data_IF_435665801910
#
_entry.id   IF_435665801910
#
_cell.length_a   1.000
_cell.length_b   1.000
_cell.length_c   1.000
_cell.angle_alpha   90.00
_cell.angle_beta   90.00
_cell.angle_gamma   90.00
#
_symmetry.space_group_name_H-M   'P 1'
#
loop_
_entity.id
_entity.type
_entity.pdbx_description
1 polymer ?
#
# COMPACT_ATOMS: atom_id res chain seq x y z
N UNK A 1 15.28 1.46 2.29
CA UNK A 1 14.74 2.56 1.84
C UNK A 1 16.16 4.07 2.16
N UNK A 2 15.75 5.17 1.53
CA UNK A 2 16.62 5.91 1.44
C UNK A 2 17.30 6.92 3.40
N UNK A 3 15.74 7.21 3.60
CA UNK A 3 15.54 7.58 5.10
C UNK A 3 14.91 6.96 5.80
N UNK A 4 15.42 7.03 7.35
CA UNK A 4 14.85 6.25 8.27
C UNK A 4 13.23 7.22 8.14
N UNK A 5 12.49 6.78 8.00
CA UNK A 5 10.81 6.73 8.23
C UNK A 5 10.42 6.30 9.31
N UNK A 6 10.10 7.35 10.73
CA UNK A 6 9.28 6.50 11.68
C UNK A 6 8.15 7.17 11.99
N UNK A 7 6.54 6.71 10.81
CA UNK A 7 5.23 7.53 11.39
C UNK A 7 5.04 7.86 12.52
N UNK A 8 4.99 7.52 14.17
CA UNK A 8 4.86 8.08 14.98
C UNK A 8 5.66 9.41 15.20
N UNK A 9 6.90 8.79 15.51
CA UNK A 9 7.92 9.85 15.98
C UNK A 9 8.20 11.08 14.75
N UNK A 10 7.72 10.79 13.52
CA UNK A 10 7.41 12.25 12.47
C UNK A 10 5.97 12.94 12.57
N UNK A 11 4.77 11.90 13.45
CA UNK A 11 3.32 12.88 13.43
C UNK A 11 3.17 12.57 12.00
N UNK A 12 3.23 11.39 10.93
CA UNK A 12 3.07 11.27 9.66
C UNK A 12 1.42 11.32 9.90
N UNK A 13 0.59 11.71 9.23
CA UNK A 13 -0.75 11.25 8.97
C UNK A 13 -1.13 10.19 7.87
N UNK A 14 -0.36 11.05 6.71
CA UNK A 14 -0.14 10.35 5.54
C UNK A 14 0.78 9.91 4.90
N UNK A 15 1.89 8.77 4.35
CA UNK A 15 2.88 8.91 3.87
C UNK A 15 2.35 7.56 2.24
N UNK A 16 2.70 8.31 1.05
CA UNK A 16 2.68 7.68 0.19
C UNK A 16 4.34 7.29 -0.63
N UNK A 17 4.15 5.95 -1.28
CA UNK A 17 5.44 5.56 -1.44
C UNK A 17 5.59 4.72 -2.34
N UNK A 18 6.34 5.44 -3.33
CA UNK A 18 6.31 4.50 -5.20
C UNK A 18 7.58 3.45 -4.72
N UNK A 19 7.17 2.01 -5.09
CA UNK A 19 7.79 0.43 -4.99
C UNK A 19 9.44 0.83 -6.16
N UNK A 20 8.70 1.27 -6.95
CA UNK A 20 9.88 0.84 -8.16
C UNK A 20 11.40 2.37 -7.90
N UNK A 21 11.24 2.78 -6.63
CA UNK A 21 12.21 4.33 -6.27
C UNK A 21 12.86 3.13 -5.90
N UNK A 22 13.50 3.35 -4.83
CA UNK A 22 14.52 3.20 -3.56
C UNK A 22 14.00 2.07 -2.80
N UNK A 23 12.84 1.64 -3.47
CA UNK A 23 12.20 0.18 -2.67
C UNK A 23 12.59 -1.23 -3.65
N UNK A 24 13.23 -0.57 -4.98
CA UNK A 24 13.45 -1.55 -6.03
C UNK A 24 12.42 -2.54 -6.38
N UNK A 25 11.28 -2.34 -6.23
CA UNK A 25 9.84 -3.26 -6.72
C UNK A 25 10.08 -2.80 -7.92
N UNK A 26 8.85 -3.34 -9.36
CA UNK A 26 8.90 -3.37 -10.32
C UNK A 26 7.40 -2.03 -10.61
N UNK A 27 7.95 -1.05 -11.74
CA UNK A 27 6.48 -0.15 -11.51
C UNK A 27 5.14 -0.61 -11.84
N UNK A 28 4.59 0.51 -11.54
CA UNK A 28 2.62 0.25 -10.71
C UNK A 28 2.69 -0.64 -9.58
N UNK A 29 3.76 -0.27 -8.92
CA UNK A 29 3.55 -0.79 -7.39
C UNK A 29 4.08 0.10 -6.09
N UNK A 30 3.63 0.25 -5.46
CA UNK A 30 3.68 1.14 -3.99
C UNK A 30 2.70 0.73 -2.95
N UNK A 31 2.40 1.83 -1.79
CA UNK A 31 1.93 1.56 -0.73
C UNK A 31 1.56 3.37 -0.05
N UNK A 32 0.29 3.07 0.60
CA UNK A 32 0.02 4.67 1.30
C UNK A 32 0.01 3.79 3.00
N UNK A 33 0.83 4.63 3.61
CA UNK A 33 0.46 4.36 4.91
C UNK A 33 -0.82 5.40 5.39
N UNK A 34 -1.89 5.44 6.13
CA UNK A 34 -2.74 5.92 7.08
C UNK A 34 -2.73 6.00 7.93
N UNK A 35 -2.91 7.15 8.80
CA UNK A 35 -2.36 6.72 10.31
C UNK A 35 -4.50 5.58 11.05
N UNK A 36 -4.18 5.15 11.90
CA UNK A 36 -4.69 4.01 12.58
C UNK A 36 -6.62 4.79 12.27
N UNK A 37 -5.97 6.08 13.11
CA UNK A 37 -7.60 6.61 13.23
C UNK A 37 -8.09 8.12 12.22
N UNK A 38 -7.44 8.29 11.39
CA UNK A 38 -8.06 9.06 10.17
C UNK A 38 -8.77 7.94 9.12
N UNK A 39 -9.89 8.59 9.40
CA UNK A 39 -11.21 8.31 8.40
C UNK A 39 -10.70 9.28 7.29
N UNK A 40 -10.47 7.99 6.01
CA UNK A 40 -10.33 8.56 4.55
C UNK A 40 -11.73 8.35 3.41
N UNK A 41 -12.03 9.37 2.86
CA UNK A 41 -13.17 8.96 1.98
C UNK A 41 -11.99 8.31 0.66
N UNK A 42 -13.08 7.27 0.00
CA UNK A 42 -11.96 6.89 -1.21
C UNK A 42 -12.55 7.29 -2.58
N UNK A 43 -11.75 7.66 -3.42
CA UNK A 43 -11.44 8.50 -4.52
C UNK A 43 -12.55 7.71 -5.73
N UNK A 44 -11.84 6.45 -5.79
CA UNK A 44 -12.60 5.39 -6.92
C UNK A 44 -13.25 4.04 -5.90
N UNK A 45 -14.43 3.86 -6.49
CA UNK A 45 -15.32 2.71 -5.80
C UNK A 45 -15.41 1.91 -7.05
N UNK A 46 -15.13 0.03 -6.79
CA UNK A 46 -15.03 -0.79 -7.63
C UNK A 46 -15.14 -2.17 -6.71
N UNK A 47 -15.25 -3.36 -7.06
CA UNK A 47 -15.20 -4.49 -6.52
C UNK A 47 -13.60 -4.91 -6.08
N UNK A 48 -13.31 -5.23 -4.82
CA UNK A 48 -11.34 -5.28 -4.52
C UNK A 48 -11.47 -6.86 -4.46
N UNK A 49 -12.10 -7.82 -5.56
CA UNK A 49 -11.25 -8.95 -5.44
C UNK A 49 -11.41 -10.39 -5.07
N UNK A 50 -11.64 -9.26 -3.36
CA UNK A 50 -12.26 -10.45 -2.27
C UNK A 50 -13.57 -10.07 -1.62
N UNK A 51 -14.41 -9.42 -1.88
CA UNK A 51 -15.43 -9.38 -1.27
C UNK A 51 -16.69 -9.86 -2.25
N UNK A 52 -16.44 -10.33 -3.20
CA UNK A 52 -17.45 -10.74 -4.39
C UNK A 52 -18.54 -10.93 -4.39
N UNK A 53 -19.62 -11.01 -2.67
CA UNK A 53 -20.39 -11.25 -2.33
C UNK A 53 -21.10 -10.13 -2.07
N UNK A 54 -20.20 -9.17 -2.05
CA UNK A 54 -20.69 -7.39 -1.13
C UNK A 54 -21.24 -6.74 -2.67
N UNK A 55 -22.16 -6.25 -2.61
CA UNK A 55 -22.41 -5.09 -3.99
C UNK A 55 -21.24 -3.63 -3.52
N UNK A 56 -21.27 -3.61 -2.10
CA UNK A 56 -20.22 -1.70 -1.92
C UNK A 56 -19.21 -2.59 -1.19
N UNK A 57 -18.48 -1.90 -2.07
CA UNK A 57 -16.88 -1.78 -0.96
C UNK A 57 -16.92 -1.62 -0.06
N UNK A 58 -16.28 -2.85 0.64
CA UNK A 58 -15.46 -2.49 2.39
C UNK A 58 -15.27 -1.68 3.27
N UNK A 59 -15.51 -0.92 3.95
CA UNK A 59 -15.54 -0.08 4.87
C UNK A 59 -13.87 0.04 5.87
N UNK A 60 -13.43 -1.03 5.91
CA UNK A 60 -12.27 -1.91 6.23
C UNK A 60 -10.88 -1.53 5.19
N UNK A 61 -9.93 -0.97 6.33
CA UNK A 61 -8.49 -0.61 5.98
C UNK A 61 -8.02 -1.94 5.36
N UNK A 62 -6.84 -2.25 4.84
CA UNK A 62 -7.18 -1.35 3.55
C UNK A 62 -7.70 -1.05 2.07
N UNK A 63 -8.66 -2.52 1.97
CA UNK A 63 -9.52 -2.68 0.76
C UNK A 63 -10.02 -1.56 0.38
N UNK A 64 -10.65 -0.75 1.74
CA UNK A 64 -11.30 0.30 1.79
C UNK A 64 -10.33 1.37 0.26
N UNK A 65 -8.73 1.23 0.36
CA UNK A 65 -8.70 2.17 -1.00
C UNK A 65 -7.92 1.04 -1.55
N UNK A 66 -8.30 -0.01 -2.09
CA UNK A 66 -8.11 -0.96 -3.19
C UNK A 66 -9.03 -1.52 -4.00
N UNK A 67 -9.70 -0.14 -4.77
CA UNK A 67 -10.40 -0.89 -5.55
C UNK A 67 -9.65 -1.64 -6.87
N UNK A 68 -10.87 -2.62 -7.26
CA UNK A 68 -10.07 -3.78 -8.14
C UNK A 68 -9.41 -4.76 -7.55
N UNK A 69 -8.70 -5.93 -8.83
CA UNK A 69 -7.94 -6.61 -8.49
C UNK A 69 -6.94 -6.02 -8.51
N UNK A 70 -6.08 -6.95 -7.31
CA UNK A 70 -4.37 -5.86 -6.96
C UNK A 70 -3.42 -7.01 -8.26
N UNK A 71 -2.11 -6.11 -7.91
CA UNK A 71 -1.35 -6.36 -9.22
C UNK A 71 -0.04 -7.38 -8.44
N UNK A 72 -0.74 -8.34 -8.14
CA UNK A 72 -0.08 -10.10 -7.22
C UNK A 72 0.80 -10.00 -7.52
N UNK A 73 1.55 -9.80 -9.09
CA UNK A 73 2.86 -10.04 -9.74
C UNK A 73 3.47 -9.21 -9.71
N UNK A 74 3.05 -7.96 -9.39
CA UNK A 74 4.03 -6.65 -8.98
C UNK A 74 4.19 -6.47 -7.61
N UNK A 75 3.51 -7.09 -7.04
CA UNK A 75 3.62 -7.30 -5.33
C UNK A 75 4.46 -7.83 -4.95
N UNK A 76 4.80 -9.16 -5.49
CA UNK A 76 5.53 -10.02 -5.40
C UNK A 76 6.88 -9.48 -5.51
N UNK A 77 7.01 -8.79 -6.37
CA UNK A 77 8.76 -7.94 -7.44
C UNK A 77 8.78 -7.32 -6.20
N UNK A 78 7.83 -5.89 -5.10
CA UNK A 78 7.76 -5.26 -4.71
C UNK A 78 8.66 -6.19 -3.15
N UNK A 79 8.10 -7.24 -3.06
CA UNK A 79 8.24 -7.92 -1.71
C UNK A 79 9.74 -8.30 -2.09
N UNK A 80 10.43 -9.13 -3.06
CA UNK A 80 11.11 -9.35 -3.35
C UNK A 80 12.42 -8.20 -3.01
N UNK A 81 12.07 -7.16 -3.59
CA UNK A 81 12.95 -5.91 -3.31
C UNK A 81 13.19 -5.12 -2.00
N UNK A 82 11.89 -5.13 -1.33
CA UNK A 82 11.82 -5.00 -0.13
C UNK A 82 12.83 -6.47 1.22
N UNK A 83 12.52 -7.42 0.86
CA UNK A 83 13.42 -8.63 1.25
C UNK A 83 14.98 -8.29 1.34
N UNK A 84 15.45 -7.53 -0.12
CA UNK A 84 16.40 -7.29 -0.66
C UNK A 84 17.53 -6.50 0.27
N UNK A 85 16.35 -5.37 0.38
CA UNK A 85 16.68 -4.33 1.13
C UNK A 85 17.16 -4.68 2.62
N UNK A 86 16.67 -5.49 3.45
CA UNK A 86 16.38 -5.79 4.29
C UNK A 86 17.77 -6.74 4.51
N UNK A 87 18.24 -7.57 3.75
CA UNK A 87 18.97 -8.32 4.14
C UNK A 87 20.49 -8.01 3.69
N UNK A 88 20.52 -6.83 3.13
CA UNK A 88 21.77 -5.80 2.99
C UNK A 88 21.94 -4.60 3.93
N UNK A 89 20.76 -4.43 4.90
CA UNK A 89 20.73 -3.42 5.33
C UNK A 89 21.10 -3.37 7.19
#
# INVERSE_FOLDING_TARGET
GVFPINVEKMAIDLLAVPGHKSLLGPPGTGFIYVRPDLDLAPLMYGGTGNYSQSPVQPLEMPERLESGTLNTVGLAGLMAGIHFIESVG
#
